data_IF_523796287046
#
_entry.id   IF_523796287046
#
_cell.length_a   1.000
_cell.length_b   1.000
_cell.length_c   1.000
_cell.angle_alpha   90.00
_cell.angle_beta   90.00
_cell.angle_gamma   90.00
#
_symmetry.space_group_name_H-M   'P 1'
#
loop_
_entity.id
_entity.type
_entity.pdbx_description
1 polymer ?
#
# COMPACT_ATOMS: atom_id res chain seq x y z
N UNK A 1 -6.60 17.78 -35.48
CA UNK A 1 -5.43 17.27 -34.45
C UNK A 1 -4.45 18.21 -33.78
N UNK A 2 -3.83 18.77 -34.30
CA UNK A 2 -2.86 19.68 -33.14
C UNK A 2 -3.72 21.07 -32.78
N UNK A 3 -4.67 21.78 -33.90
CA UNK A 3 -5.07 23.24 -33.97
C UNK A 3 -6.14 22.73 -32.55
N UNK A 4 -6.80 21.26 -32.63
CA UNK A 4 -8.02 20.89 -31.55
C UNK A 4 -7.56 20.88 -30.35
N UNK A 5 -6.37 19.75 -30.16
CA UNK A 5 -5.61 19.84 -29.33
C UNK A 5 -5.37 20.85 -28.19
N UNK A 6 -4.98 21.79 -28.77
CA UNK A 6 -4.06 22.88 -27.95
C UNK A 6 -4.82 23.51 -26.81
N UNK A 7 -6.24 23.25 -26.58
CA UNK A 7 -7.29 23.99 -25.73
C UNK A 7 -7.00 22.99 -24.08
N UNK A 8 -6.09 21.93 -24.61
CA UNK A 8 -5.93 20.83 -23.50
C UNK A 8 -4.71 20.78 -22.66
N UNK A 9 -3.67 21.05 -23.61
CA UNK A 9 -2.24 21.17 -24.41
C UNK A 9 -1.73 22.25 -24.29
N UNK A 10 -0.93 23.59 -23.61
CA UNK A 10 -0.59 24.61 -24.36
C UNK A 10 0.64 24.45 -25.04
N UNK A 11 1.16 23.34 -24.53
CA UNK A 11 2.63 23.06 -25.68
C UNK A 11 2.62 22.68 -27.32
N UNK A 12 0.86 22.57 -27.46
CA UNK A 12 0.93 21.78 -28.85
C UNK A 12 0.46 23.89 -29.72
N UNK A 13 0.32 24.76 -28.80
CA UNK A 13 0.43 25.82 -29.26
C UNK A 13 1.64 26.29 -30.15
N UNK A 14 2.84 26.21 -29.85
CA UNK A 14 4.17 26.45 -30.53
C UNK A 14 4.00 25.78 -31.95
N UNK A 15 4.39 26.26 -33.02
CA UNK A 15 4.73 25.51 -34.18
C UNK A 15 6.08 25.40 -34.04
N UNK A 16 6.14 23.85 -34.72
CA UNK A 16 7.62 23.07 -34.12
C UNK A 16 8.59 24.03 -35.87
N UNK A 17 9.50 24.38 -35.92
CA UNK A 17 10.34 25.15 -36.84
C UNK A 17 10.31 24.23 -38.13
N UNK A 18 9.93 24.64 -39.77
CA UNK A 18 9.87 23.64 -40.75
C UNK A 18 11.07 23.40 -41.44
N UNK A 19 12.43 23.45 -40.51
CA UNK A 19 13.38 23.05 -41.26
C UNK A 19 13.86 21.72 -40.76
N UNK A 20 12.96 20.58 -39.87
CA UNK A 20 13.39 20.07 -39.73
C UNK A 20 12.83 18.22 -40.20
N UNK A 21 12.11 19.15 -41.45
CA UNK A 21 12.08 17.88 -42.32
C UNK A 21 12.59 18.15 -43.31
N UNK A 22 14.15 17.45 -43.57
CA UNK A 22 14.74 16.93 -44.71
C UNK A 22 16.30 16.46 -44.22
N UNK A 23 16.48 15.71 -43.53
CA UNK A 23 17.76 15.03 -43.82
C UNK A 23 17.16 13.50 -43.44
N UNK A 24 17.90 12.93 -44.85
CA UNK A 24 17.62 11.31 -44.97
C UNK A 24 19.54 11.06 -44.52
N UNK A 25 19.22 10.65 -43.50
CA UNK A 25 20.93 9.93 -43.16
C UNK A 25 21.19 9.24 -44.42
N UNK A 26 22.94 9.09 -44.56
CA UNK A 26 23.24 7.96 -45.72
C UNK A 26 23.75 6.74 -45.02
N UNK A 27 22.99 5.67 -45.61
CA UNK A 27 23.73 4.07 -44.65
C UNK A 27 24.91 4.07 -45.33
N UNK A 28 25.48 3.15 -43.88
CA UNK A 28 27.04 3.27 -43.97
C UNK A 28 27.21 2.19 -44.46
N UNK A 29 27.73 1.92 -45.89
CA UNK A 29 28.43 1.07 -46.66
C UNK A 29 29.96 0.71 -45.69
N UNK A 30 30.09 -0.83 -44.64
CA UNK A 30 31.24 -1.19 -44.63
C UNK A 30 31.92 -1.30 -45.39
N UNK A 31 33.60 -1.08 -45.66
CA UNK A 31 34.11 -1.50 -46.62
C UNK A 31 35.32 -1.22 -45.47
N UNK A 32 35.82 -2.62 -45.27
CA UNK A 32 37.36 -2.93 -44.82
C UNK A 32 38.42 -2.71 -45.80
N UNK A 33 39.47 -1.87 -45.83
CA UNK A 33 40.85 -2.57 -45.49
C UNK A 33 41.78 -1.07 -45.76
N UNK A 34 42.38 -1.10 -44.70
CA UNK A 34 44.39 -0.74 -44.73
C UNK A 34 44.27 0.79 -45.78
N UNK A 35 45.18 1.89 -44.86
CA UNK A 35 46.69 2.07 -44.69
C UNK A 35 46.28 3.88 -43.95
N UNK A 36 47.20 4.17 -43.29
CA UNK A 36 47.38 5.68 -42.75
C UNK A 36 47.12 7.10 -43.10
N UNK A 37 46.80 7.42 -42.15
CA UNK A 37 47.25 9.38 -41.54
C UNK A 37 45.99 9.84 -41.77
N UNK A 38 45.93 10.85 -41.05
CA UNK A 38 45.05 11.95 -40.24
C UNK A 38 43.67 11.50 -39.51
N UNK A 39 44.25 11.68 -38.34
CA UNK A 39 43.05 12.01 -37.45
C UNK A 39 42.10 13.62 -37.16
N UNK A 40 41.53 13.81 -37.75
CA UNK A 40 40.72 15.19 -37.65
C UNK A 40 39.18 14.85 -37.95
N UNK A 41 38.27 15.45 -37.27
CA UNK A 41 36.98 15.42 -38.01
C UNK A 41 35.70 14.11 -36.92
N UNK A 42 36.32 13.88 -36.22
CA UNK A 42 35.02 13.04 -35.44
C UNK A 42 35.07 13.40 -34.27
N UNK A 43 35.82 14.76 -33.39
CA UNK A 43 35.10 14.87 -32.08
C UNK A 43 34.47 16.62 -32.49
N UNK A 44 34.28 17.06 -33.79
CA UNK A 44 33.81 18.33 -33.96
C UNK A 44 32.18 18.06 -33.86
N UNK A 45 31.74 16.81 -34.25
CA UNK A 45 30.82 16.41 -34.59
C UNK A 45 29.63 15.69 -33.31
N UNK A 46 30.91 15.38 -32.04
CA UNK A 46 29.96 14.82 -31.30
C UNK A 46 29.88 16.56 -29.90
N UNK A 47 30.28 17.28 -30.55
CA UNK A 47 31.08 18.00 -29.52
C UNK A 47 28.93 19.34 -30.16
N UNK A 48 28.77 18.87 -31.12
CA UNK A 48 27.69 19.69 -31.74
C UNK A 48 26.45 19.01 -31.10
N UNK A 49 26.36 17.77 -30.99
CA UNK A 49 25.13 16.90 -30.62
C UNK A 49 25.31 17.14 -29.11
N UNK A 50 26.61 17.35 -28.30
CA UNK A 50 26.59 16.74 -26.60
C UNK A 50 26.19 18.64 -26.07
N UNK A 51 26.64 19.64 -26.87
CA UNK A 51 26.29 20.89 -26.47
C UNK A 51 24.90 21.23 -26.00
N UNK A 52 23.63 20.90 -27.18
CA UNK A 52 22.23 20.89 -26.97
C UNK A 52 22.22 20.37 -26.02
N UNK A 53 21.96 18.97 -25.30
CA UNK A 53 22.09 18.10 -24.60
C UNK A 53 22.49 18.38 -23.08
N UNK A 54 23.87 19.18 -23.43
CA UNK A 54 24.21 19.55 -21.86
C UNK A 54 23.29 21.06 -21.53
N UNK A 55 22.75 21.91 -22.50
CA UNK A 55 21.73 23.21 -22.02
C UNK A 55 20.41 22.90 -22.11
N UNK A 56 20.00 21.27 -22.26
CA UNK A 56 18.92 21.08 -21.94
C UNK A 56 18.86 20.67 -20.24
N UNK A 57 18.39 21.76 -19.84
CA UNK A 57 17.48 21.77 -18.44
C UNK A 57 15.89 21.16 -18.53
N UNK A 58 16.06 20.22 -18.11
CA UNK A 58 15.15 19.75 -17.89
C UNK A 58 14.46 20.29 -16.54
N UNK A 59 13.58 20.51 -16.98
CA UNK A 59 13.55 21.76 -15.66
C UNK A 59 12.47 19.88 -14.47
N UNK A 60 13.27 19.82 -13.60
CA UNK A 60 12.73 18.81 -12.49
C UNK A 60 11.48 19.01 -11.62
N UNK A 61 10.93 20.24 -12.41
CA UNK A 61 9.50 20.89 -12.23
C UNK A 61 8.47 19.54 -12.48
N UNK A 62 7.95 18.41 -11.88
CA UNK A 62 6.37 18.12 -11.09
C UNK A 62 6.68 16.78 -10.62
N UNK A 63 7.74 15.44 -9.81
CA UNK A 63 7.76 14.90 -9.92
C UNK A 63 7.98 14.47 -8.51
N UNK A 64 9.08 15.60 -7.68
CA UNK A 64 9.42 15.42 -6.42
C UNK A 64 8.34 16.37 -5.68
N UNK A 65 7.46 17.73 -5.87
CA UNK A 65 6.91 18.50 -5.43
C UNK A 65 5.44 17.45 -5.21
N UNK A 66 5.12 16.63 -6.27
CA UNK A 66 3.74 16.25 -5.96
C UNK A 66 3.79 14.98 -4.92
N UNK A 67 5.03 14.20 -4.30
CA UNK A 67 4.72 12.95 -3.93
C UNK A 67 5.15 13.77 -2.09
N UNK A 68 6.38 14.93 -1.71
CA UNK A 68 5.94 15.75 -0.73
C UNK A 68 4.37 16.14 -0.26
N UNK A 69 3.47 16.92 -1.55
CA UNK A 69 2.48 17.52 -1.11
C UNK A 69 1.27 16.48 -0.72
N UNK A 70 1.41 15.19 -0.95
CA UNK A 70 -0.01 14.37 -0.42
C UNK A 70 0.22 13.84 0.63
N UNK A 71 1.82 13.67 1.04
CA UNK A 71 2.13 13.36 2.61
C UNK A 71 1.47 14.39 3.61
N UNK A 72 2.11 16.00 3.40
CA UNK A 72 1.83 16.90 3.92
C UNK A 72 0.21 17.36 4.27
N UNK A 73 -0.72 16.84 3.42
CA UNK A 73 -2.18 17.08 3.66
C UNK A 73 -2.72 15.82 3.91
N UNK A 74 -2.53 14.88 3.97
CA UNK A 74 -3.44 13.55 4.59
C UNK A 74 -2.73 13.48 6.25
N UNK A 75 -1.29 13.86 6.31
CA UNK A 75 -0.77 14.22 7.84
C UNK A 75 -1.90 15.38 8.88
N UNK A 76 -2.46 16.18 7.86
CA UNK A 76 -3.87 16.77 8.49
C UNK A 76 -5.04 15.71 8.65
N UNK A 77 -5.41 14.93 8.27
CA UNK A 77 -6.83 13.71 8.31
C UNK A 77 -6.64 12.59 9.46
N UNK A 78 -6.90 12.90 10.41
CA UNK A 78 -7.00 11.48 11.45
C UNK A 78 -7.62 10.78 11.03
N UNK A 79 -7.59 9.24 10.81
CA UNK A 79 -8.51 8.16 10.98
C UNK A 79 -8.25 7.26 12.28
N UNK A 80 -9.35 6.75 12.36
CA UNK A 80 -9.18 5.11 13.27
C UNK A 80 -9.27 4.32 12.32
N UNK A 81 -7.22 3.34 12.53
CA UNK A 81 -7.25 2.43 12.11
C UNK A 81 -7.89 1.26 12.88
N UNK A 82 -8.88 0.35 12.87
CA UNK A 82 -9.07 -0.68 13.48
C UNK A 82 -8.55 -1.90 12.79
N UNK A 83 -8.38 -2.79 13.97
CA UNK A 83 -7.23 -3.85 13.66
C UNK A 83 -8.16 -5.28 14.74
N UNK A 84 -8.16 -6.30 13.72
CA UNK A 84 -8.69 -7.58 14.71
C UNK A 84 -7.31 -8.49 14.29
N UNK A 85 -6.25 -8.51 14.44
CA UNK A 85 -5.10 -8.96 13.86
C UNK A 85 -3.96 -9.09 14.89
N UNK A 86 -3.01 -9.18 14.73
CA UNK A 86 -1.70 -9.36 15.11
C UNK A 86 -1.42 -7.84 15.74
N UNK A 87 -1.91 -6.71 14.60
CA UNK A 87 -1.73 -5.16 15.64
C UNK A 87 -2.48 -4.78 16.70
N UNK A 88 -3.35 -6.08 16.84
CA UNK A 88 -3.99 -5.92 18.50
C UNK A 88 -3.11 -5.53 19.76
N UNK A 89 -1.75 -6.02 19.34
CA UNK A 89 -0.75 -5.66 20.16
C UNK A 89 -0.22 -4.89 20.05
N UNK A 90 0.13 -3.87 20.57
CA UNK A 90 0.10 -2.12 20.46
C UNK A 90 2.10 -2.21 20.17
N UNK A 91 3.14 -3.00 21.02
CA UNK A 91 4.34 -3.71 20.41
C UNK A 91 4.28 -3.61 18.94
N UNK A 92 3.58 -4.56 18.72
CA UNK A 92 3.47 -4.93 16.75
C UNK A 92 2.91 -4.26 16.18
N UNK A 93 2.46 -3.52 16.64
CA UNK A 93 1.67 -2.43 15.80
C UNK A 93 2.54 -1.11 15.32
N UNK A 94 3.30 -0.57 16.72
CA UNK A 94 4.56 0.27 16.76
C UNK A 94 5.31 -0.45 15.81
N UNK A 95 6.02 -1.14 15.29
CA UNK A 95 6.97 -1.87 14.58
C UNK A 95 6.22 -1.00 12.90
N UNK A 96 5.13 -1.19 12.57
CA UNK A 96 4.30 -0.41 11.79
C UNK A 96 4.65 1.06 11.25
N UNK A 97 5.11 1.84 12.45
CA UNK A 97 5.23 3.24 12.41
C UNK A 97 6.44 3.69 12.69
N UNK A 98 7.63 2.55 13.87
CA UNK A 98 8.40 3.11 14.31
C UNK A 98 9.50 2.51 13.08
N UNK A 99 9.47 1.02 12.97
CA UNK A 99 9.83 0.07 12.36
C UNK A 99 10.61 -1.08 13.32
N UNK A 100 11.30 -2.03 12.59
CA UNK A 100 11.56 -2.72 13.49
C UNK A 100 11.00 -4.20 13.77
N UNK A 101 10.60 -5.52 14.49
CA UNK A 101 10.26 -6.25 14.51
C UNK A 101 10.23 -6.40 15.62
N UNK A 102 8.91 -7.51 16.34
CA UNK A 102 8.80 -7.80 17.64
C UNK A 102 9.39 -9.74 17.63
N UNK A 103 9.16 -10.50 18.48
CA UNK A 103 9.75 -12.11 18.59
C UNK A 103 8.47 -12.83 17.76
N UNK A 104 8.97 -13.87 16.99
CA UNK A 104 8.07 -14.61 15.77
C UNK A 104 7.67 -13.81 15.05
N UNK A 105 8.14 -12.80 14.84
CA UNK A 105 8.51 -12.49 12.94
C UNK A 105 9.40 -13.36 12.44
N UNK A 106 9.07 -13.24 11.06
CA UNK A 106 10.33 -13.53 10.00
C UNK A 106 10.85 -12.22 9.48
N UNK A 107 10.02 -10.94 9.25
CA UNK A 107 10.73 -10.12 8.52
C UNK A 107 10.49 -8.90 9.27
N UNK A 108 11.44 -7.64 9.77
CA UNK A 108 11.15 -6.53 9.94
C UNK A 108 10.47 -5.12 9.07
N UNK A 109 9.75 -4.70 9.48
CA UNK A 109 8.95 -3.73 9.08
C UNK A 109 10.00 -2.70 8.85
N UNK A 110 9.31 -1.93 7.97
CA UNK A 110 10.41 -0.54 7.50
C UNK A 110 9.95 0.93 8.55
N UNK A 111 8.98 0.48 9.31
CA UNK A 111 8.08 1.93 9.74
C UNK A 111 8.03 2.96 8.62
N UNK A 112 6.87 3.76 9.16
CA UNK A 112 6.07 4.38 8.34
C UNK A 112 6.98 6.09 8.31
N UNK A 113 6.98 7.25 7.74
CA UNK A 113 7.50 8.20 7.36
C UNK A 113 7.47 9.22 8.48
N UNK A 114 6.06 9.44 8.93
CA UNK A 114 5.86 9.62 10.52
C UNK A 114 5.41 8.79 11.49
N UNK A 115 7.06 8.72 12.17
CA UNK A 115 6.80 7.96 13.42
C UNK A 115 6.74 8.45 14.61
N UNK A 116 5.24 9.31 14.54
CA UNK A 116 4.59 9.86 15.74
C UNK A 116 3.81 8.10 16.58
N UNK A 117 3.72 7.95 17.44
CA UNK A 117 2.55 7.37 18.54
C UNK A 117 1.24 7.53 17.87
N UNK A 118 0.39 6.46 17.80
CA UNK A 118 -1.26 6.99 18.07
C UNK A 118 -1.57 7.71 19.07
N UNK A 119 -2.34 8.88 18.53
CA UNK A 119 -2.46 10.27 19.42
C UNK A 119 -3.71 9.39 20.08
N UNK A 120 -4.01 8.55 20.48
CA UNK A 120 -4.89 7.71 21.23
C UNK A 120 -5.23 5.95 20.40
N UNK A 121 -5.71 5.78 21.67
CA UNK A 121 -6.14 3.64 21.20
C UNK A 121 -7.64 3.36 22.17
N UNK A 122 -8.72 2.89 21.39
CA UNK A 122 -9.78 2.37 21.86
C UNK A 122 -9.81 0.93 22.06
N UNK A 123 -10.93 0.59 22.12
CA UNK A 123 -11.59 -1.03 21.85
C UNK A 123 -12.70 -0.64 21.75
N UNK A 124 -13.28 -2.13 20.41
CA UNK A 124 -14.40 -1.82 20.18
C UNK A 124 -14.72 -3.08 19.60
N UNK A 125 -15.88 -3.42 18.96
CA UNK A 125 -16.48 -4.64 18.87
C UNK A 125 -17.43 -4.40 17.70
N UNK A 126 -17.31 -5.34 16.47
CA UNK A 126 -17.91 -5.22 15.19
C UNK A 126 -18.80 -6.39 14.96
N UNK A 127 -19.86 -6.48 14.10
CA UNK A 127 -20.84 -7.20 13.49
C UNK A 127 -19.87 -7.92 12.50
N UNK A 128 -19.01 -8.52 12.55
CA UNK A 128 -18.12 -8.73 11.45
C UNK A 128 -17.38 -9.88 12.04
N UNK A 129 -17.13 -11.65 10.68
CA UNK A 129 -16.75 -12.14 11.25
C UNK A 129 -15.47 -12.39 11.21
N UNK A 130 -14.34 -12.71 11.73
CA UNK A 130 -12.85 -13.54 11.83
C UNK A 130 -13.26 -14.38 11.19
N UNK A 131 -12.44 -14.53 10.76
CA UNK A 131 -11.40 -15.83 10.38
C UNK A 131 -10.03 -16.29 10.24
N UNK A 132 -9.24 -17.63 10.00
CA UNK A 132 -7.72 -17.50 9.53
C UNK A 132 -8.00 -18.33 8.10
N UNK A 133 -6.62 -17.10 7.58
CA UNK A 133 -6.28 -18.38 5.97
C UNK A 133 -5.05 -18.38 5.65
N UNK A 134 -4.97 -18.46 4.45
CA UNK A 134 -3.74 -19.12 3.77
C UNK A 134 -2.68 -20.32 4.39
N UNK A 135 -1.48 -20.72 3.49
CA UNK A 135 -0.85 -21.59 4.27
C UNK A 135 0.32 -20.85 4.51
N UNK A 136 1.11 -20.30 4.28
CA UNK A 136 1.65 -18.89 5.00
C UNK A 136 2.41 -17.61 4.72
N UNK A 137 2.71 -17.01 5.24
CA UNK A 137 3.08 -15.48 5.31
C UNK A 137 4.67 -15.41 5.07
N UNK A 138 5.05 -13.73 4.75
CA UNK A 138 6.55 -13.83 4.94
C UNK A 138 6.72 -13.46 5.94
N UNK A 139 6.45 -12.66 6.86
CA UNK A 139 6.17 -11.79 7.97
C UNK A 139 5.78 -13.04 9.49
N UNK A 140 4.76 -13.97 8.94
CA UNK A 140 4.82 -15.03 10.31
C UNK A 140 4.90 -16.68 10.12
N UNK A 141 5.23 -16.71 8.82
CA UNK A 141 5.87 -18.06 8.32
C UNK A 141 4.82 -19.05 8.18
N UNK A 142 4.82 -19.90 8.19
CA UNK A 142 3.74 -21.19 7.93
C UNK A 142 2.50 -21.27 8.97
N UNK A 143 1.56 -20.99 8.51
CA UNK A 143 -0.10 -20.99 9.63
C UNK A 143 -1.21 -19.85 8.97
N UNK A 144 -1.77 -19.97 9.22
CA UNK A 144 -2.88 -19.04 8.56
C UNK A 144 -2.85 -17.55 9.18
N UNK A 145 -3.31 -16.65 8.84
CA UNK A 145 -3.40 -15.01 8.93
C UNK A 145 -4.74 -14.57 9.34
N UNK A 146 -4.88 -13.39 10.14
CA UNK A 146 -6.53 -12.98 10.20
C UNK A 146 -7.24 -12.44 9.35
N UNK A 147 -8.34 -13.06 8.74
CA UNK A 147 -8.82 -12.05 8.07
C UNK A 147 -10.06 -11.28 8.31
N UNK A 148 -10.71 -10.19 7.97
CA UNK A 148 -12.17 -9.97 8.23
C UNK A 148 -13.18 -10.29 7.12
N UNK A 149 -14.53 -10.95 7.35
CA UNK A 149 -15.30 -10.93 6.26
C UNK A 149 -15.21 -9.16 6.15
N UNK A 150 -16.03 -9.00 4.77
CA UNK A 150 -15.59 -7.95 4.43
C UNK A 150 -17.16 -7.00 4.92
N UNK A 151 -17.93 -8.37 4.63
CA UNK A 151 -19.56 -7.92 4.72
C UNK A 151 -19.94 -8.28 5.92
N UNK A 152 -20.52 -7.42 7.10
CA UNK A 152 -21.66 -7.27 8.42
C UNK A 152 -22.20 -8.79 8.43
N UNK A 153 -21.87 -9.43 9.44
CA UNK A 153 -22.89 -10.64 9.81
C UNK A 153 -23.38 -10.96 11.34
N UNK A 154 -24.92 -10.46 11.53
CA UNK A 154 -25.18 -10.17 12.60
C UNK A 154 -24.90 -11.46 14.13
N UNK A 155 -24.35 -12.64 13.49
CA UNK A 155 -24.18 -13.65 14.33
C UNK A 155 -22.58 -13.31 15.06
N UNK A 156 -21.81 -12.93 13.96
CA UNK A 156 -20.66 -13.01 14.59
C UNK A 156 -19.84 -11.30 15.06
N UNK A 157 -19.62 -11.29 16.04
CA UNK A 157 -18.98 -10.20 16.37
C UNK A 157 -17.23 -10.58 16.53
N UNK A 158 -16.57 -8.91 16.46
CA UNK A 158 -14.90 -9.36 16.44
C UNK A 158 -14.30 -8.16 17.21
N UNK A 159 -13.66 -8.57 18.14
CA UNK A 159 -12.71 -7.11 19.35
C UNK A 159 -12.05 -6.70 17.98
N UNK A 160 -12.20 -5.48 18.56
CA UNK A 160 -10.97 -4.63 17.09
C UNK A 160 -10.20 -3.60 18.18
N UNK A 161 -9.37 -3.36 17.66
CA UNK A 161 -8.11 -2.59 18.91
C UNK A 161 -8.15 -0.94 17.61
N UNK A 162 -8.42 0.00 17.81
CA UNK A 162 -8.14 1.07 17.41
C UNK A 162 -7.55 1.92 17.65
N UNK A 163 -6.21 2.50 16.47
CA UNK A 163 -5.27 3.22 16.54
C UNK A 163 -5.67 5.03 15.95
N UNK A 164 -5.57 5.68 17.01
CA UNK A 164 -6.02 7.37 15.48
C UNK A 164 -4.50 7.53 15.52
N UNK A 165 -4.44 7.49 14.07
CA UNK A 165 -3.61 7.83 13.41
C UNK A 165 -3.75 8.73 12.55
N UNK A 166 -2.83 9.41 11.61
CA UNK A 166 -3.34 10.49 10.30
C UNK A 166 -3.52 9.08 9.13
N UNK A 167 -4.16 9.68 8.03
CA UNK A 167 -4.31 9.10 6.94
C UNK A 167 -3.24 8.45 5.82
N UNK A 168 -1.71 9.69 6.74
CA UNK A 168 -0.87 9.57 5.87
C UNK A 168 0.09 8.02 6.38
N UNK A 169 0.39 8.20 7.54
CA UNK A 169 0.63 6.99 8.36
C UNK A 169 -0.52 5.85 7.68
N UNK A 170 -1.31 5.69 7.45
CA UNK A 170 -2.35 4.85 7.37
C UNK A 170 -2.03 4.41 6.04
N UNK A 171 -1.25 5.15 5.07
CA UNK A 171 -0.63 4.72 3.78
C UNK A 171 0.03 3.76 3.58
N UNK A 172 1.12 4.04 4.70
CA UNK A 172 2.29 3.73 4.94
C UNK A 172 2.05 2.09 5.24
N UNK A 173 1.39 1.70 6.28
CA UNK A 173 0.79 0.85 6.69
C UNK A 173 0.27 -0.10 5.80
N UNK A 174 -0.50 0.35 5.05
CA UNK A 174 -1.52 -0.03 3.84
C UNK A 174 -0.70 -0.92 2.75
N UNK A 175 0.63 -0.15 2.81
CA UNK A 175 1.34 -0.15 2.18
C UNK A 175 2.55 -1.79 2.51
N UNK A 176 3.25 -1.53 3.92
CA UNK A 176 3.79 -2.68 4.31
C UNK A 176 3.14 -3.88 4.72
N UNK A 177 1.74 -4.04 4.66
CA UNK A 177 0.61 -5.09 4.65
C UNK A 177 0.61 -5.62 3.63
N UNK A 178 0.81 -5.12 2.23
CA UNK A 178 0.63 -5.67 1.25
C UNK A 178 1.75 -5.70 0.20
N UNK A 179 2.82 -4.98 -0.09
CA UNK A 179 3.95 -4.83 -1.15
C UNK A 179 4.75 -4.18 -0.67
N UNK A 180 6.46 -5.02 -0.77
CA UNK A 180 7.52 -4.91 -0.37
C UNK A 180 7.65 -3.22 -1.25
N UNK A 181 7.77 -3.24 -2.09
CA UNK A 181 8.52 -2.14 -2.91
C UNK A 181 7.36 -1.80 -4.19
N UNK A 182 6.36 -0.25 -3.76
CA UNK A 182 5.61 0.44 -4.21
C UNK A 182 6.28 2.04 -4.26
N UNK A 183 6.14 2.50 -5.57
CA UNK A 183 6.67 4.29 -5.23
C UNK A 183 5.41 4.74 -5.25
N UNK A 184 5.53 5.43 -3.82
CA UNK A 184 5.01 6.03 -3.27
C UNK A 184 4.58 7.95 -3.22
N UNK A 185 5.13 7.48 -4.83
CA UNK A 185 4.71 9.05 -5.76
C UNK A 185 3.37 9.58 -5.82
N UNK A 186 2.47 8.54 -4.97
CA UNK A 186 1.15 8.60 -4.88
C UNK A 186 0.48 8.42 -3.53
N UNK A 187 -0.29 8.36 -3.16
CA UNK A 187 -0.99 7.57 -1.71
C UNK A 187 -2.28 6.54 -2.43
N UNK A 188 -2.14 5.38 -1.89
CA UNK A 188 -2.60 4.40 -2.13
C UNK A 188 -4.31 4.64 -1.67
N UNK A 189 -4.38 5.11 -0.78
CA UNK A 189 -5.62 5.85 -0.51
C UNK A 189 -5.66 7.04 0.31
N UNK A 190 -6.65 7.57 -0.98
CA UNK A 190 -6.64 9.63 -0.45
C UNK A 190 -8.00 9.60 0.08
N UNK A 191 -8.29 10.82 -0.05
CA UNK A 191 -9.34 11.77 0.49
C UNK A 191 -10.66 11.10 -0.58
N UNK A 192 -10.21 11.35 -1.99
CA UNK A 192 -11.50 10.62 -2.47
C UNK A 192 -11.70 8.97 -2.57
N UNK A 193 -10.79 8.60 -2.32
CA UNK A 193 -11.42 7.21 -1.79
C UNK A 193 -11.98 6.86 -0.35
N UNK A 194 -11.32 7.84 0.34
CA UNK A 194 -12.44 7.89 1.81
C UNK A 194 -13.54 7.91 1.49
N UNK A 195 -14.45 9.06 1.13
CA UNK A 195 -15.17 9.59 0.82
C UNK A 195 -16.26 8.73 -0.06
N UNK A 196 -15.08 7.69 -1.21
CA UNK A 196 -15.99 6.84 -1.87
C UNK A 196 -16.47 5.99 -0.96
N UNK A 197 -15.52 5.60 -0.16
CA UNK A 197 -15.72 4.08 1.24
C UNK A 197 -16.69 4.16 2.11
N UNK A 198 -17.49 6.05 2.05
CA UNK A 198 -18.38 5.92 2.89
C UNK A 198 -20.04 6.16 2.80
N UNK A 199 -19.78 5.53 1.62
CA UNK A 199 -21.34 5.28 1.01
C UNK A 199 -21.16 3.48 0.08
N UNK A 200 -19.86 3.57 -0.27
CA UNK A 200 -19.77 1.79 -0.70
C UNK A 200 -19.59 0.91 0.17
N UNK A 201 -19.03 1.23 1.36
CA UNK A 201 -18.43 0.84 2.46
C UNK A 201 -17.47 0.02 2.37
N UNK A 202 -16.69 -0.35 1.13
CA UNK A 202 -15.23 -0.54 1.07
C UNK A 202 -14.83 -0.55 -0.77
N UNK A 203 -13.76 -0.26 -0.22
CA UNK A 203 -12.71 0.24 -1.82
C UNK A 203 -11.62 -0.78 -1.77
N UNK A 204 -11.76 -1.50 -2.84
CA UNK A 204 -10.62 -2.65 -3.07
C UNK A 204 -9.68 -1.61 -4.26
N UNK A 205 -8.22 -1.43 -3.56
CA UNK A 205 -6.79 -1.11 -3.82
C UNK A 205 -6.37 -1.71 -5.42
N UNK A 206 -5.93 -0.98 -6.01
CA UNK A 206 -5.85 -2.26 -7.53
C UNK A 206 -4.34 -1.74 -7.88
N UNK A 207 -3.77 -0.97 -7.41
CA UNK A 207 -2.61 -0.48 -7.20
C UNK A 207 -1.51 -1.92 -6.11
N UNK A 208 -2.19 -2.62 -5.26
CA UNK A 208 -1.25 -3.28 -4.07
C UNK A 208 -2.77 -4.79 -4.36
N UNK A 209 -3.06 -4.92 -5.41
CA UNK A 209 -4.32 -6.28 -5.96
C UNK A 209 -3.33 -7.67 -5.56
N UNK A 210 -1.98 -7.73 -5.45
CA UNK A 210 -1.16 -8.39 -5.01
C UNK A 210 -1.01 -8.80 -3.72
N UNK A 211 -1.07 -7.94 -3.19
CA UNK A 211 -1.55 -8.28 -1.50
C UNK A 211 -2.55 -8.69 -1.15
N UNK A 212 -2.99 -9.13 0.15
CA UNK A 212 -3.90 -9.67 0.83
C UNK A 212 -5.08 -9.05 1.53
N UNK A 213 -4.84 -8.02 1.88
CA UNK A 213 -5.16 -6.71 2.51
C UNK A 213 -5.46 -5.73 1.70
N UNK A 214 -5.79 -5.33 0.26
CA UNK A 214 -5.99 -4.78 -0.55
C UNK A 214 -7.37 -4.22 -0.70
N UNK A 215 -8.06 -4.47 0.65
CA UNK A 215 -9.69 -4.03 0.53
C UNK A 215 -10.17 -2.93 1.65
N UNK A 216 -9.85 -2.10 1.36
CA UNK A 216 -10.16 -0.79 2.65
C UNK A 216 -12.20 -1.04 3.19
N UNK A 217 -12.15 -1.45 3.98
CA UNK A 217 -13.44 -1.70 5.06
C UNK A 217 -14.16 -0.09 5.78
N UNK A 218 -14.79 0.70 5.67
CA UNK A 218 -15.46 1.60 6.18
C UNK A 218 -16.09 0.67 7.36
N UNK A 219 -16.43 1.40 8.20
CA UNK A 219 -16.67 0.65 9.39
C UNK A 219 -17.91 1.80 10.51
N UNK A 220 -17.78 2.67 10.16
CA UNK A 220 -18.46 3.91 10.55
C UNK A 220 -17.51 5.19 11.49
N UNK A 221 -18.15 5.87 11.88
CA UNK A 221 -16.96 6.74 12.67
C UNK A 221 -17.24 6.84 14.48
N UNK A 222 -16.17 7.18 14.93
CA UNK A 222 -15.75 7.44 16.02
C UNK A 222 -15.88 8.60 16.40
N UNK A 223 -16.23 9.72 17.26
CA UNK A 223 -15.65 10.74 17.42
C UNK A 223 -15.60 12.04 16.39
N UNK A 224 -16.22 11.45 15.54
CA UNK A 224 -16.23 12.41 14.12
C UNK A 224 -15.10 11.98 13.20
N UNK A 225 -14.53 11.15 13.53
CA UNK A 225 -13.27 10.42 12.75
C UNK A 225 -13.79 9.33 12.04
N UNK A 226 -13.50 8.73 10.54
CA UNK A 226 -13.74 7.43 9.60
C UNK A 226 -12.85 6.16 10.57
N UNK A 227 -13.87 5.20 10.98
CA UNK A 227 -13.13 3.76 11.18
C UNK A 227 -12.43 3.23 10.09
N UNK A 228 -11.30 2.74 9.85
CA UNK A 228 -11.05 1.90 8.49
C UNK A 228 -10.03 0.85 8.99
N UNK A 229 -10.93 -0.29 8.42
CA UNK A 229 -10.18 -1.40 8.26
C UNK A 229 -9.23 -2.01 7.21
N UNK A 230 -8.59 -2.97 7.40
CA UNK A 230 -7.81 -3.50 6.14
C UNK A 230 -7.90 -5.14 5.94
N UNK A 231 -8.74 -5.77 4.99
CA UNK A 231 -8.87 -7.20 4.36
C UNK A 231 -9.18 -7.71 3.37
N UNK A 232 -9.59 -8.78 3.06
CA UNK A 232 -9.56 -9.08 1.79
C UNK A 232 -11.03 -8.95 0.47
N UNK A 233 -10.96 -9.17 -0.28
CA UNK A 233 -12.26 -8.86 -1.17
C UNK A 233 -13.36 -9.93 -1.06
N UNK A 234 -14.52 -9.30 -1.68
CA UNK A 234 -15.30 -10.80 -1.71
C UNK A 234 -15.01 -11.96 -2.69
N UNK A 235 -14.19 -11.74 -3.73
CA UNK A 235 -13.72 -12.70 -4.50
C UNK A 235 -12.78 -13.45 -3.92
N UNK A 236 -11.42 -13.13 -2.58
CA UNK A 236 -11.26 -14.07 -1.84
C UNK A 236 -11.48 -14.58 -0.91
N UNK A 237 -13.54 -14.33 -1.10
CA UNK A 237 -14.18 -15.36 0.43
C UNK A 237 -14.54 -16.00 -0.49
N UNK A 238 -14.50 -16.30 -2.14
CA UNK A 238 -15.37 -17.45 -2.34
C UNK A 238 -13.99 -18.14 -3.20
N UNK A 239 -12.95 -17.80 -3.30
CA UNK A 239 -11.72 -18.67 -3.13
C UNK A 239 -11.65 -19.54 -1.63
N UNK A 240 -11.77 -18.73 -0.69
CA UNK A 240 -11.37 -19.56 0.71
C UNK A 240 -12.64 -20.51 0.79
N UNK A 241 -14.11 -20.22 0.36
CA UNK A 241 -14.89 -20.73 0.74
C UNK A 241 -14.80 -22.11 -0.35
N UNK A 242 -14.01 -21.95 -1.64
CA UNK A 242 -14.42 -23.02 -2.66
C UNK A 242 -13.21 -24.22 -1.90
N UNK A 243 -12.15 -23.67 -1.25
CA UNK A 243 -10.93 -24.74 -1.11
C UNK A 243 -9.57 -24.44 -2.40
N UNK A 244 -9.70 -23.31 -3.05
CA UNK A 244 -8.77 -22.68 -3.74
C UNK A 244 -8.03 -21.83 -2.95
N UNK A 245 -8.16 -21.17 -1.72
CA UNK A 245 -7.49 -20.48 -0.92
C UNK A 245 -7.80 -21.43 0.42
N UNK A 246 -6.39 -22.30 1.28
CA UNK A 246 -6.78 -23.17 2.31
C UNK A 246 -7.30 -22.28 3.42
N UNK A 247 -8.11 -22.51 4.47
CA UNK A 247 -8.81 -22.07 5.74
C UNK A 247 -7.83 -22.66 6.33
N UNK A 248 -6.87 -22.16 7.22
CA UNK A 248 -5.92 -22.61 8.00
C UNK A 248 -5.80 -22.32 9.55
N UNK A 249 -5.54 -22.82 10.92
CA UNK A 249 -5.47 -22.34 11.66
C UNK A 249 -4.19 -21.62 11.88
N UNK A 250 -4.23 -20.36 12.73
CA UNK A 250 -2.35 -19.89 12.85
C UNK A 250 -1.79 -20.68 13.60
N UNK A 251 -0.30 -19.61 13.27
CA UNK A 251 0.70 -20.42 13.95
C UNK A 251 0.86 -20.17 15.47
N UNK A 252 1.44 -20.97 16.54
CA UNK A 252 1.10 -20.72 17.73
C UNK A 252 1.66 -19.28 17.97
N UNK A 253 3.16 -18.70 17.18
CA UNK A 253 3.44 -17.07 17.56
C UNK A 253 2.83 -16.34 16.91
N UNK A 254 1.71 -16.50 15.96
CA UNK A 254 1.12 -15.43 15.71
C UNK A 254 -0.50 -15.81 16.20
N UNK A 255 -0.70 -16.63 16.96
CA UNK A 255 -1.72 -16.85 17.85
C UNK A 255 -1.63 -15.75 19.34
N UNK A 256 -0.55 -16.32 19.50
CA UNK A 256 0.09 -15.72 20.97
C UNK A 256 -0.12 -14.18 20.79
N UNK A 257 0.21 -13.32 19.63
CA UNK A 257 0.76 -12.47 19.28
C UNK A 257 -1.24 -11.71 19.44
N UNK A 258 -2.17 -12.43 18.97
CA UNK A 258 -3.34 -11.84 19.05
C UNK A 258 -3.73 -12.27 20.61
N UNK A 259 -3.43 -13.04 21.25
CA UNK A 259 -3.70 -13.27 22.54
C UNK A 259 -3.36 -12.22 23.22
N UNK A 260 -2.18 -11.76 22.96
CA UNK A 260 -1.63 -10.64 23.85
C UNK A 260 -2.08 -9.47 23.65
N UNK A 261 -2.77 -9.24 22.42
CA UNK A 261 -3.59 -7.66 22.41
C UNK A 261 -5.05 -8.02 23.11
N UNK A 262 -5.53 -8.81 23.00
CA UNK A 262 -6.97 -9.20 23.21
C UNK A 262 -6.83 -8.93 24.78
N UNK A 263 -5.75 -9.48 25.72
CA UNK A 263 -5.50 -9.54 27.42
C UNK A 263 -5.18 -8.65 27.94
N UNK A 264 -4.45 -7.54 26.95
CA UNK A 264 -3.24 -6.55 27.82
C UNK A 264 -4.51 -5.29 26.78
N UNK A 265 -5.24 -5.38 26.29
CA UNK A 265 -6.15 -4.60 25.81
C UNK A 265 -7.74 -4.51 26.54
N UNK A 266 -7.37 -5.48 27.88
CA UNK A 266 -8.74 -5.57 28.54
C UNK A 266 -9.72 -6.17 28.76
N UNK A 267 -9.94 -6.84 27.08
CA UNK A 267 -11.07 -7.48 26.47
C UNK A 267 -11.42 -8.70 27.18
N UNK A 268 -10.48 -9.53 26.86
CA UNK A 268 -10.81 -10.79 27.27
C UNK A 268 -9.69 -11.34 28.31
N UNK A 269 -9.71 -12.52 29.30
CA UNK A 269 -8.88 -13.27 30.00
C UNK A 269 -7.73 -14.16 29.19
N UNK A 270 -6.84 -15.24 29.70
CA UNK A 270 -6.01 -15.48 28.64
C UNK A 270 -6.87 -17.02 27.94
N UNK A 271 -7.91 -17.52 29.11
CA UNK A 271 -8.52 -18.28 28.53
C UNK A 271 -9.25 -17.84 27.61
N UNK A 272 -10.45 -17.17 27.78
CA UNK A 272 -11.31 -16.77 26.77
C UNK A 272 -10.58 -15.86 25.01
N UNK A 273 -9.20 -15.34 25.57
CA UNK A 273 -8.46 -15.31 23.93
C UNK A 273 -8.11 -16.57 23.38
N UNK A 274 -7.76 -17.21 24.03
CA UNK A 274 -7.18 -19.00 23.51
C UNK A 274 -8.27 -19.18 22.93
N UNK A 275 -9.83 -19.23 23.42
CA UNK A 275 -10.74 -19.83 23.01
C UNK A 275 -11.35 -19.31 21.76
N UNK A 276 -11.54 -18.35 22.28
CA UNK A 276 -12.03 -17.40 20.86
C UNK A 276 -11.12 -16.93 19.54
N UNK A 277 -10.20 -17.70 19.82
CA UNK A 277 -8.66 -17.16 18.60
C UNK A 277 -9.19 -18.93 18.21
N UNK A 278 -9.55 -19.70 18.69
CA UNK A 278 -9.51 -21.21 17.96
C UNK A 278 -10.91 -20.98 17.43
N UNK A 279 -12.15 -20.94 18.25
CA UNK A 279 -13.71 -20.53 17.58
C UNK A 279 -13.56 -19.96 16.21
N UNK A 280 -12.49 -18.95 16.29
CA UNK A 280 -12.60 -18.53 14.88
C UNK A 280 -11.68 -19.14 13.82
N UNK A 281 -10.73 -20.11 14.20
CA UNK A 281 -10.15 -20.90 13.27
C UNK A 281 -10.78 -21.86 13.18
N UNK A 282 -12.13 -22.44 13.61
CA UNK A 282 -12.40 -23.89 13.77
C UNK A 282 -13.61 -23.75 12.93
N UNK A 283 -14.49 -22.52 13.14
CA UNK A 283 -16.01 -22.04 12.37
C UNK A 283 -16.23 -22.15 10.69
N UNK A 284 -16.49 -22.67 10.13
CA UNK A 284 -16.41 -22.90 8.47
C UNK A 284 -17.41 -21.83 7.96
N UNK A 285 -16.30 -20.80 6.85
CA UNK A 285 -16.44 -19.80 6.49
C UNK A 285 -18.16 -19.58 5.33
#
# INVERSE_FOLDING_TARGET
VRQELKAFWSVLADELATKLTSQKAPIPQILISSSDSEAEDVEELLQDVIRPLSTLRVDEDHHESASVSWRSDLSKIDIWYATFGSNMWNPRFLCYIEGGQVDGMQKPCSGSMDKSPPKEILWKTFPHRLFFGRESTRTWGLGGVAFLHPESKNEDIVHMCLYKITLEQFNDVLLQENVSSYDMSSPLFDLTSLDCSKEKKSINLEAVKNGWYHNVVYLGMEQDIPILAMTCNMSDIENFKSGKVPLRAPSEDYANTLIRGLVEGGQLSEEEAMSYIKDAATKPL
#
